data_IF_916218054005
#
_entry.id   IF_916218054005
#
_cell.length_a   1.000
_cell.length_b   1.000
_cell.length_c   1.000
_cell.angle_alpha   90.00
_cell.angle_beta   90.00
_cell.angle_gamma   90.00
#
_symmetry.space_group_name_H-M   'P 1'
#
loop_
_entity.id
_entity.type
_entity.pdbx_description
1 polymer ?
#
# COMPACT_ATOMS: atom_id res chain seq x y z
N UNK A 1 -22.84 -2.04 8.16
CA UNK A 1 -20.80 -2.69 8.80
C UNK A 1 -19.83 -2.04 8.61
N UNK A 2 -18.58 -1.86 9.11
CA UNK A 2 -17.31 -1.34 9.09
C UNK A 2 -16.62 -2.10 7.97
N UNK A 3 -16.43 -1.99 6.89
CA UNK A 3 -15.45 -2.86 5.96
C UNK A 3 -14.36 -2.38 5.80
N UNK A 4 -13.01 -3.26 6.09
CA UNK A 4 -11.55 -2.86 6.65
C UNK A 4 -10.93 -3.23 4.36
N UNK A 5 -9.71 -2.06 4.21
CA UNK A 5 -8.86 -2.16 3.64
C UNK A 5 -7.54 -2.57 4.05
N UNK A 6 -6.60 -3.11 3.77
CA UNK A 6 -5.32 -2.93 4.12
C UNK A 6 -4.42 -3.44 2.72
N UNK A 7 -3.61 -2.16 2.77
CA UNK A 7 -2.81 -1.86 1.62
C UNK A 7 -1.34 -1.83 2.67
N UNK A 8 -0.37 -2.82 1.42
CA UNK A 8 0.83 -3.25 1.82
C UNK A 8 1.70 -2.90 0.52
N UNK A 9 2.76 -2.45 0.72
CA UNK A 9 4.17 -2.47 0.15
C UNK A 9 4.94 -3.70 0.04
N UNK A 10 5.46 -4.39 -0.99
CA UNK A 10 5.87 -5.31 -1.38
C UNK A 10 7.36 -5.66 -0.54
N UNK A 11 8.06 -6.95 -0.41
CA UNK A 11 8.91 -7.12 0.03
C UNK A 11 10.47 -6.71 -0.56
N UNK A 12 11.66 -6.67 0.20
CA UNK A 12 12.40 -6.70 -0.74
C UNK A 12 12.92 -7.07 -1.96
N UNK A 13 13.26 -6.56 -2.73
CA UNK A 13 13.51 -7.23 -3.85
C UNK A 13 15.02 -7.67 -4.44
N UNK A 14 15.39 -8.74 -4.56
CA UNK A 14 17.13 -8.94 -5.07
C UNK A 14 17.38 -7.81 -6.47
N UNK A 15 18.16 -6.59 -6.11
CA UNK A 15 18.39 -6.40 -7.39
C UNK A 15 19.56 -7.19 -8.31
N UNK A 16 19.97 -6.78 -9.59
CA UNK A 16 18.44 -5.85 -10.24
C UNK A 16 17.29 -6.29 -10.87
N UNK A 17 17.37 -7.72 -10.13
CA UNK A 17 15.71 -8.54 -10.66
C UNK A 17 14.70 -7.98 -9.73
N UNK A 18 13.84 -8.15 -10.29
CA UNK A 18 12.02 -7.92 -10.09
C UNK A 18 11.63 -8.98 -8.57
N UNK A 19 12.34 -10.05 -8.31
CA UNK A 19 11.55 -11.24 -7.41
C UNK A 19 12.55 -10.65 -6.07
N UNK A 20 11.49 -10.93 -5.13
CA UNK A 20 12.58 -10.59 -3.67
C UNK A 20 13.25 -11.64 -3.48
N UNK A 21 14.39 -10.93 -2.42
CA UNK A 21 15.36 -11.70 -1.78
C UNK A 21 14.88 -12.62 -1.09
N UNK A 22 16.12 -13.24 -0.79
CA UNK A 22 15.30 -14.42 0.88
C UNK A 22 15.35 -13.90 1.86
N UNK A 23 16.02 -11.98 2.28
CA UNK A 23 15.31 -12.15 3.20
C UNK A 23 14.36 -10.82 3.98
N UNK A 24 13.98 -10.80 2.10
CA UNK A 24 12.13 -9.82 1.97
C UNK A 24 11.28 -11.42 2.27
N UNK A 25 11.19 -11.84 1.63
CA UNK A 25 10.73 -13.61 2.01
C UNK A 25 10.54 -13.97 3.84
N UNK A 26 11.59 -14.06 4.26
CA UNK A 26 11.59 -13.79 5.74
C UNK A 26 10.50 -12.77 6.33
N UNK A 27 10.93 -11.78 6.00
CA UNK A 27 10.30 -10.72 6.50
C UNK A 27 8.99 -10.31 6.02
N UNK A 28 8.20 -10.73 4.91
CA UNK A 28 7.15 -10.97 4.25
C UNK A 28 6.39 -12.21 5.53
N UNK A 29 6.83 -13.46 5.57
CA UNK A 29 6.64 -14.28 6.48
C UNK A 29 5.82 -13.99 7.64
N UNK A 30 7.01 -13.08 8.22
CA UNK A 30 6.71 -12.23 9.64
C UNK A 30 5.55 -11.52 9.60
N UNK A 31 4.82 -11.09 8.66
CA UNK A 31 3.37 -10.47 8.80
C UNK A 31 2.34 -11.12 8.71
N UNK A 32 2.29 -12.62 8.51
CA UNK A 32 1.65 -13.35 8.36
C UNK A 32 0.49 -13.91 9.22
N UNK A 33 1.38 -13.51 10.61
CA UNK A 33 0.96 -14.31 12.12
C UNK A 33 -0.25 -13.04 12.56
N UNK A 34 0.11 -11.75 12.23
CA UNK A 34 -0.51 -10.67 12.45
C UNK A 34 -1.75 -10.49 11.27
N UNK A 35 -1.73 -10.87 10.43
CA UNK A 35 -3.30 -10.58 9.24
C UNK A 35 -4.72 -11.08 9.23
N UNK A 36 -5.05 -12.16 9.40
CA UNK A 36 -6.11 -12.97 9.52
C UNK A 36 -6.15 -13.37 8.28
N UNK A 37 -7.98 -13.26 7.39
CA UNK A 37 -8.48 -13.74 6.37
C UNK A 37 -9.06 -12.29 5.44
N UNK A 38 -8.61 -12.48 4.69
CA UNK A 38 -8.52 -11.92 3.75
C UNK A 38 -9.51 -12.11 2.03
N UNK A 39 -10.61 -11.57 1.63
CA UNK A 39 -11.06 -11.68 0.47
C UNK A 39 -12.09 -10.61 0.30
N UNK A 40 -11.52 -9.90 -1.13
CA UNK A 40 -10.48 -10.53 -1.90
C UNK A 40 -9.06 -10.05 -1.63
N UNK A 41 -7.90 -10.74 -2.02
CA UNK A 41 -6.77 -10.29 -2.19
C UNK A 41 -5.93 -9.95 -3.68
N UNK A 42 -5.94 -8.34 -3.65
CA UNK A 42 -5.56 -7.94 -4.84
C UNK A 42 -3.67 -7.72 -4.75
N UNK A 43 -3.14 -8.06 -5.93
CA UNK A 43 -2.03 -7.24 -6.10
C UNK A 43 -1.71 -6.97 -7.83
N UNK A 44 -0.59 -5.93 -7.77
CA UNK A 44 -0.12 -5.61 -8.87
C UNK A 44 0.60 -6.20 -9.50
N UNK A 45 0.78 -6.31 -10.65
CA UNK A 45 0.96 -7.28 -12.15
C UNK A 45 2.90 -7.22 -11.54
N UNK A 46 3.47 -6.51 -11.10
CA UNK A 46 5.32 -6.51 -10.44
C UNK A 46 5.18 -7.67 -10.14
N UNK A 47 6.23 -9.15 -10.39
CA UNK A 47 6.60 -10.37 -9.76
C UNK A 47 6.81 -9.94 -8.01
N UNK A 48 7.07 -8.95 -7.66
CA UNK A 48 7.33 -8.87 -6.57
C UNK A 48 6.26 -8.42 -5.38
N UNK A 49 5.23 -8.23 -6.02
CA UNK A 49 4.50 -7.31 -5.09
C UNK A 49 3.47 -9.20 -5.29
N UNK A 50 3.36 -9.70 -6.06
CA UNK A 50 3.09 -11.06 -6.14
C UNK A 50 3.46 -11.92 -5.23
N UNK A 51 4.81 -12.17 -5.54
CA UNK A 51 5.35 -13.35 -4.19
C UNK A 51 5.88 -12.44 -3.43
N UNK A 52 5.17 -11.62 -3.09
CA UNK A 52 5.36 -10.58 -1.66
C UNK A 52 3.78 -11.27 -0.83
N UNK A 53 2.78 -11.08 -1.71
CA UNK A 53 1.39 -11.43 -1.60
C UNK A 53 1.31 -13.19 -0.95
N UNK A 54 1.80 -13.39 -1.57
CA UNK A 54 2.51 -15.33 -1.32
C UNK A 54 3.14 -15.59 -0.54
N UNK A 55 3.89 -15.14 -0.41
CA UNK A 55 5.13 -15.19 0.88
C UNK A 55 4.54 -14.77 2.17
N UNK A 56 3.42 -14.04 1.97
CA UNK A 56 2.95 -13.79 3.47
C UNK A 56 1.53 -14.66 3.34
N UNK A 57 0.85 -15.41 2.89
CA UNK A 57 0.50 -16.71 3.06
C UNK A 57 -0.33 -16.57 2.24
N UNK A 58 -0.90 -15.49 1.41
CA UNK A 58 -2.45 -15.66 0.34
C UNK A 58 -2.09 -16.19 -0.74
N UNK A 59 -3.50 -16.51 -1.42
CA UNK A 59 -3.31 -16.64 -2.59
C UNK A 59 -4.06 -15.11 -3.58
N UNK A 60 -3.08 -14.40 -4.45
CA UNK A 60 -3.38 -13.52 -5.40
C UNK A 60 -4.83 -14.13 -6.06
N UNK A 61 -6.13 -13.38 -5.77
CA UNK A 61 -6.99 -13.32 -6.64
C UNK A 61 -7.57 -12.79 -7.30
N UNK A 62 -6.51 -11.17 -7.59
CA UNK A 62 -7.42 -10.31 -8.79
C UNK A 62 -5.89 -9.46 -8.81
N UNK A 63 -5.25 -9.64 -9.93
CA UNK A 63 -4.24 -8.67 -10.34
C UNK A 63 -5.02 -7.18 -10.94
N UNK A 64 -4.19 -6.20 -10.58
CA UNK A 64 -4.59 -5.10 -11.16
C UNK A 64 -2.94 -3.90 -11.49
N UNK A 65 -3.12 -3.84 -12.71
CA UNK A 65 -1.87 -3.16 -13.31
C UNK A 65 -1.70 -2.17 -12.69
N UNK A 66 -2.79 -0.89 -12.47
CA UNK A 66 -2.57 0.44 -12.00
C UNK A 66 -2.21 0.43 -10.45
N UNK A 67 -2.40 -0.64 -10.17
CA UNK A 67 -1.58 -0.61 -8.66
C UNK A 67 0.30 -1.12 -8.89
N UNK A 68 0.67 -1.30 -10.38
CA UNK A 68 1.99 -1.70 -10.29
C UNK A 68 2.44 -0.07 -11.31
N UNK A 69 1.55 0.35 -12.29
CA UNK A 69 1.98 1.55 -12.77
C UNK A 69 2.43 2.72 -12.30
N UNK A 70 3.35 3.33 -12.34
CA UNK A 70 4.16 4.63 -11.86
C UNK A 70 4.25 5.19 -12.98
N UNK A 71 3.29 6.72 -13.76
CA UNK A 71 3.51 7.27 -14.62
C UNK A 71 4.62 8.03 -14.68
N UNK A 72 5.45 8.35 -15.89
CA UNK A 72 6.25 9.17 -15.98
C UNK A 72 6.59 10.58 -15.44
N UNK A 73 5.61 11.32 -15.33
CA UNK A 73 5.51 12.75 -14.59
C UNK A 73 5.48 12.51 -13.39
N UNK A 74 4.73 11.33 -12.46
CA UNK A 74 4.87 11.18 -11.36
C UNK A 74 6.35 11.19 -11.13
N UNK A 75 6.57 9.64 -11.64
CA UNK A 75 8.04 9.75 -11.48
C UNK A 75 9.86 10.31 -11.63
N UNK A 76 9.20 11.52 -12.50
CA UNK A 76 9.91 12.37 -12.66
C UNK A 76 9.83 13.77 -11.58
N UNK A 77 9.11 13.93 -10.98
CA UNK A 77 8.58 14.56 -9.61
C UNK A 77 9.50 14.34 -8.59
N UNK A 78 10.06 13.18 -8.45
CA UNK A 78 11.18 12.64 -7.41
C UNK A 78 10.94 12.77 -5.68
N UNK A 79 9.32 12.50 -5.85
CA UNK A 79 9.03 12.58 -4.55
C UNK A 79 9.24 11.66 -3.44
N UNK A 80 9.35 10.24 -4.10
CA UNK A 80 9.79 9.28 -3.18
C UNK A 80 11.22 8.39 -3.21
N UNK A 81 11.46 7.84 -1.82
CA UNK A 81 10.73 8.07 -0.63
C UNK A 81 10.85 9.38 0.69
N UNK A 82 9.41 9.30 0.80
CA UNK A 82 9.45 10.59 1.24
C UNK A 82 8.59 10.10 2.70
N UNK A 83 8.49 11.17 3.56
CA UNK A 83 7.49 11.25 4.73
C UNK A 83 6.02 11.47 3.93
N UNK A 84 5.24 11.02 5.42
CA UNK A 84 3.80 11.69 4.89
C UNK A 84 3.39 12.80 4.46
N UNK A 85 3.63 13.77 5.23
CA UNK A 85 3.78 15.22 5.04
C UNK A 85 4.53 16.02 4.29
N UNK A 86 5.16 15.22 3.72
CA UNK A 86 6.08 15.64 2.22
C UNK A 86 5.43 15.23 0.90
N UNK A 87 4.39 13.91 1.27
CA UNK A 87 3.68 13.45 0.46
C UNK A 87 2.64 14.05 0.17
N UNK A 88 1.94 14.59 1.29
CA UNK A 88 0.54 15.43 1.15
C UNK A 88 1.10 17.29 0.80
N UNK A 89 2.08 17.16 0.66
CA UNK A 89 2.77 18.62 0.21
C UNK A 89 2.44 18.27 -1.39
N UNK A 90 2.80 17.72 -1.62
CA UNK A 90 2.95 16.99 -3.29
C UNK A 90 1.72 16.55 -4.10
N UNK A 91 0.40 16.32 -2.92
CA UNK A 91 -0.63 15.76 -3.57
C UNK A 91 -1.90 17.20 -2.92
N UNK A 92 -1.35 18.14 -2.45
CA UNK A 92 -1.88 19.52 -2.83
C UNK A 92 -1.49 20.43 -3.88
N UNK A 93 -0.38 20.38 -4.35
CA UNK A 93 0.12 21.24 -5.53
C UNK A 93 -0.52 21.08 -6.64
N UNK A 94 -1.74 20.00 -6.66
CA UNK A 94 -2.23 19.99 -7.81
C UNK A 94 -1.55 19.13 -9.02
N UNK A 95 -0.80 18.55 -9.27
CA UNK A 95 0.01 18.10 -10.14
C UNK A 95 0.04 16.60 -10.36
N UNK A 96 1.09 15.87 -10.90
CA UNK A 96 1.05 14.82 -11.45
C UNK A 96 0.77 14.11 -9.82
N UNK A 97 1.31 13.88 -9.28
CA UNK A 97 0.99 12.99 -7.95
C UNK A 97 -0.14 13.55 -6.94
N UNK A 98 -0.86 14.57 -7.61
CA UNK A 98 -2.28 14.43 -6.78
C UNK A 98 -3.41 13.64 -7.68
N UNK A 99 -3.28 13.66 -9.47
CA UNK A 99 -3.64 13.53 -9.88
C UNK A 99 -3.74 11.59 -9.86
N UNK A 100 -2.67 10.93 -9.46
CA UNK A 100 -2.51 9.58 -9.07
C UNK A 100 -2.53 9.15 -7.44
N UNK A 101 -2.39 10.20 -6.83
CA UNK A 101 -3.40 9.84 -5.56
C UNK A 101 -4.65 9.12 -5.54
N UNK A 102 -5.56 10.77 -6.54
CA UNK A 102 -6.97 10.58 -6.50
C UNK A 102 -7.04 9.08 -6.84
N UNK A 103 -6.54 8.81 -8.16
CA UNK A 103 -6.69 7.20 -8.80
C UNK A 103 -6.40 5.80 -7.88
N UNK A 104 -5.13 6.29 -6.67
CA UNK A 104 -5.17 5.11 -6.11
C UNK A 104 -6.14 4.84 -5.15
N UNK A 105 -6.84 5.79 -4.59
CA UNK A 105 -8.29 5.99 -3.53
C UNK A 105 -9.41 5.75 -4.31
N UNK A 106 -9.37 5.67 -5.71
CA UNK A 106 -10.57 5.66 -6.63
C UNK A 106 -10.72 3.55 -6.61
N UNK A 107 -9.50 3.17 -6.79
CA UNK A 107 -9.10 1.93 -7.18
C UNK A 107 -9.21 0.96 -5.74
N UNK A 108 -8.87 1.92 -4.74
CA UNK A 108 -9.02 1.24 -3.60
C UNK A 108 -10.94 1.09 -2.94
N UNK A 109 -11.24 2.43 -2.57
CA UNK A 109 -12.85 2.54 -3.33
C UNK A 109 -13.37 1.11 -4.20
N UNK A 110 -13.15 1.33 -4.72
CA UNK A 110 -13.64 -0.20 -5.76
C UNK A 110 -13.60 -1.46 -5.26
N UNK A 111 -12.27 -1.57 -4.82
CA UNK A 111 -12.34 -2.86 -4.14
C UNK A 111 -12.87 -2.91 -2.81
N UNK A 112 -13.25 -2.14 -1.90
CA UNK A 112 -13.73 -2.20 -0.43
C UNK A 112 -15.18 -2.26 -0.97
N UNK A 113 -15.37 -1.43 -1.72
CA UNK A 113 -17.23 -1.80 -2.43
C UNK A 113 -17.65 -2.59 -2.59
N UNK A 114 -17.14 -3.55 -3.21
CA UNK A 114 -17.07 -5.03 -3.54
C UNK A 114 -17.32 -6.12 -2.50
N UNK A 115 -16.45 -5.98 -1.21
CA UNK A 115 -16.59 -6.92 -0.39
C UNK A 115 -18.03 -6.94 0.81
N UNK A 116 -18.12 -8.06 1.59
CA UNK A 116 -19.30 -7.60 2.12
C UNK A 116 -19.17 -7.18 3.42
N UNK A 117 -20.53 -6.63 4.13
CA UNK A 117 -20.20 -5.85 5.41
C UNK A 117 -19.57 -6.52 6.70
N UNK A 118 -18.52 -5.84 7.26
CA UNK A 118 -17.34 -7.07 7.92
C UNK A 118 -16.57 -7.45 7.37
N UNK A 119 -16.62 -7.29 5.78
CA UNK A 119 -15.89 -7.85 5.37
C UNK A 119 -14.19 -7.45 5.29
N UNK A 120 -12.89 -8.03 4.55
CA UNK A 120 -11.49 -7.71 4.80
C UNK A 120 -11.05 -7.78 3.35
N UNK A 121 -10.34 -6.52 2.89
CA UNK A 121 -9.52 -6.82 1.76
C UNK A 121 -8.12 -6.47 1.89
N UNK A 122 -7.19 -7.69 0.90
CA UNK A 122 -5.80 -6.91 1.13
C UNK A 122 -5.30 -6.58 -0.37
N UNK A 123 -4.64 -5.18 -0.73
CA UNK A 123 -3.75 -5.01 -1.71
C UNK A 123 -2.41 -5.23 -1.16
N UNK A 124 -1.91 -5.60 -2.12
CA UNK A 124 -0.14 -5.09 -2.12
C UNK A 124 0.02 -4.75 -3.22
N UNK A 125 0.84 -3.82 -2.86
CA UNK A 125 1.55 -2.82 -4.00
C UNK A 125 2.89 -1.78 -3.59
N UNK A 126 3.67 -0.67 -3.87
CA UNK A 126 4.76 -0.23 -4.01
C UNK A 126 4.59 0.91 -2.83
N UNK A 127 5.62 1.56 -2.88
CA UNK A 127 6.14 2.95 -1.85
C UNK A 127 5.59 4.32 -3.21
N UNK A 128 4.95 5.14 -2.60
CA UNK A 128 4.42 6.28 -2.83
C UNK A 128 2.81 6.11 -3.50
N UNK A 129 2.59 4.69 -3.45
CA UNK A 129 1.21 3.95 -3.98
C UNK A 129 0.17 4.22 -2.70
N UNK A 130 0.99 3.45 -1.47
CA UNK A 130 0.66 3.30 -0.32
C UNK A 130 0.15 5.18 0.00
N UNK A 131 1.30 5.50 0.41
CA UNK A 131 0.96 7.04 1.10
C UNK A 131 0.26 7.61 0.18
N UNK A 132 0.52 7.54 -1.15
CA UNK A 132 -0.36 8.80 -1.90
C UNK A 132 -1.82 8.14 -1.81
N UNK A 133 -1.97 7.16 -1.93
CA UNK A 133 -3.66 6.56 -2.13
C UNK A 133 -3.92 6.47 0.04
N UNK A 134 -3.40 6.62 0.84
CA UNK A 134 -4.35 6.75 1.81
C UNK A 134 -4.50 8.06 2.90
N UNK A 135 -3.89 9.23 1.49
CA UNK A 135 -3.70 10.75 1.80
C UNK A 135 -5.14 10.86 1.08
N UNK A 136 -5.37 10.95 -0.22
CA UNK A 136 -6.33 11.14 -0.73
C UNK A 136 -7.32 10.27 -0.28
N UNK A 137 -7.21 9.25 0.17
CA UNK A 137 -8.66 8.69 1.10
C UNK A 137 -9.10 9.16 1.95
N UNK A 138 -8.24 10.06 2.62
CA UNK A 138 -8.50 10.87 4.03
C UNK A 138 -7.78 12.34 3.75
N UNK A 139 -8.66 13.16 3.34
CA UNK A 139 -7.86 13.99 2.92
C UNK A 139 -7.41 15.17 3.76
N UNK A 140 -8.49 15.16 5.03
CA UNK A 140 -8.49 16.29 6.02
C UNK A 140 -7.93 15.08 7.44
N UNK A 141 -7.23 14.43 7.01
CA UNK A 141 -6.61 13.76 8.64
C UNK A 141 -5.05 14.59 8.59
N UNK A 142 -4.53 14.25 9.57
CA UNK A 142 -3.46 14.83 10.05
C UNK A 142 -2.17 13.85 9.72
N UNK A 143 -2.09 14.01 8.35
CA UNK A 143 -1.00 13.31 7.64
C UNK A 143 0.38 13.35 8.10
N UNK A 144 0.61 14.07 8.56
CA UNK A 144 2.02 14.66 9.55
C UNK A 144 2.47 13.53 10.80
N UNK A 145 1.10 12.88 11.59
CA UNK A 145 1.39 11.80 13.01
C UNK A 145 1.39 10.85 12.04
N UNK A 146 1.45 10.62 10.84
CA UNK A 146 1.55 8.94 9.93
C UNK A 146 2.66 8.60 10.33
N UNK A 147 3.85 9.59 10.22
CA UNK A 147 5.38 9.52 10.46
C UNK A 147 6.16 9.42 9.15
N UNK A 148 7.48 8.51 9.02
CA UNK A 148 8.10 8.53 7.55
C UNK A 148 7.43 7.72 6.61
N UNK A 149 7.99 7.30 5.44
CA UNK A 149 7.91 6.48 4.53
C UNK A 149 7.45 5.45 4.42
N UNK A 150 6.48 4.41 4.18
CA UNK A 150 6.29 3.41 4.26
C UNK A 150 7.31 2.34 4.12
N UNK A 151 8.02 1.11 5.11
CA UNK A 151 9.04 0.47 4.57
C UNK A 151 8.54 -0.99 3.67
N UNK A 152 9.24 -1.69 3.95
CA UNK A 152 8.88 -3.55 3.44
C UNK A 152 8.31 -3.55 3.75
N UNK A 153 7.14 -4.58 3.49
CA UNK A 153 5.72 -5.14 4.02
C UNK A 153 4.92 -4.63 5.03
N UNK A 154 5.50 -3.18 5.29
CA UNK A 154 4.46 -1.69 5.83
C UNK A 154 3.80 -1.77 5.33
N UNK A 155 2.62 -1.08 5.55
CA UNK A 155 1.39 -0.07 5.15
C UNK A 155 0.42 0.60 5.70
N UNK A 156 -1.12 0.64 5.31
CA UNK A 156 -1.78 0.86 5.78
C UNK A 156 -2.87 -0.09 6.21
N UNK A 157 -4.02 0.41 7.47
CA UNK A 157 -5.35 -0.31 7.60
C UNK A 157 -6.15 0.82 7.41
N UNK A 158 -7.35 0.81 6.33
CA UNK A 158 -7.84 1.57 6.27
C UNK A 158 -9.73 1.19 6.56
N UNK A 159 -10.66 1.73 7.73
CA UNK A 159 -12.11 1.59 7.72
C UNK A 159 -12.66 2.15 6.94
N UNK A 160 -13.80 1.73 5.99
CA UNK A 160 -14.77 2.04 5.15
C UNK A 160 -16.19 2.33 5.84
N UNK A 161 -17.13 2.86 5.71
CA UNK A 161 -18.42 2.64 6.17
C UNK A 161 -19.54 3.75 4.97
N UNK A 162 -19.29 3.88 3.47
CA UNK A 162 -19.38 4.98 2.46
C UNK A 162 -18.28 5.51 2.48
N UNK A 163 -17.56 5.76 2.84
CA UNK A 163 -16.34 6.62 2.67
C UNK A 163 -15.18 5.95 3.47
N UNK A 164 -13.65 6.41 3.52
CA UNK A 164 -12.87 6.08 4.47
C UNK A 164 -13.10 6.52 5.55
N UNK A 165 -12.39 6.67 6.27
CA UNK A 165 -12.64 7.31 7.86
C UNK A 165 -11.60 7.27 9.04
N UNK A 166 -10.94 5.85 9.09
CA UNK A 166 -9.74 5.79 9.48
C UNK A 166 -8.58 4.94 9.20
N UNK A 167 -7.43 5.91 9.03
CA UNK A 167 -6.01 5.22 8.74
C UNK A 167 -5.45 4.60 9.99
N UNK A 168 -4.75 3.69 9.97
CA UNK A 168 -3.98 2.70 11.26
C UNK A 168 -2.54 2.77 10.26
N UNK A 169 -1.32 2.78 10.52
CA UNK A 169 -0.21 2.83 10.33
C UNK A 169 0.11 1.09 10.62
N UNK A 170 0.46 0.11 9.73
CA UNK A 170 1.01 -0.73 10.32
C UNK A 170 2.50 -1.39 10.07
N UNK A 171 3.44 -1.27 10.79
CA UNK A 171 4.83 -1.64 10.93
C UNK A 171 4.70 -3.46 10.99
N UNK A 172 6.03 -3.33 10.37
CA UNK A 172 6.54 -5.02 10.49
C UNK A 172 7.12 -5.33 12.43
N UNK A 173 6.99 -6.17 12.73
CA UNK A 173 7.43 -6.80 13.61
C UNK A 173 8.70 -6.60 13.91
N UNK A 174 9.16 -6.16 15.50
CA UNK A 174 10.43 -6.73 15.77
C UNK A 174 11.64 -5.09 15.28
N UNK A 175 10.78 -3.90 15.12
CA UNK A 175 11.66 -2.83 14.49
C UNK A 175 12.28 -2.89 12.95
N UNK A 176 12.16 -3.96 12.51
CA UNK A 176 12.41 -4.38 11.26
C UNK A 176 12.16 -3.15 9.87
N UNK A 177 12.18 -1.83 10.21
CA UNK A 177 11.81 -0.69 9.24
C UNK A 177 13.07 -0.45 8.31
N UNK A 178 12.40 -0.84 6.96
CA UNK A 178 13.56 -0.41 5.73
C UNK A 178 12.79 -0.02 4.32
N UNK A 179 13.18 0.87 4.33
CA UNK A 179 12.64 1.99 3.25
C UNK A 179 13.17 1.46 1.64
N UNK A 180 14.52 1.55 1.80
CA UNK A 180 15.09 1.03 1.17
C UNK A 180 16.17 0.42 0.99
N UNK A 181 17.09 -0.25 -0.06
CA UNK A 181 17.42 -1.61 -0.11
C UNK A 181 19.39 -1.34 -1.05
#
# INVERSE_FOLDING_TARGET
MMRTLEVRRHTMRRKPGQRPAQDGIKLARLVRDESGHFDPVVSSDVPRAIETTIAIGYEVREIDPMLGHLPDDVFDAGVWPASFDKVERAVASEGPISRFADEQSRIWTGIVQKIPDGGKALVVTHGLFVEAGAIASLPEADHGSWGGAIGYCEGVRLTFDGAFEICQILHVPYGRHLVAN
#
